data_IF_124183250392
#
_entry.id   IF_124183250392
#
_cell.length_a   1.000
_cell.length_b   1.000
_cell.length_c   1.000
_cell.angle_alpha   90.00
_cell.angle_beta   90.00
_cell.angle_gamma   90.00
#
_symmetry.space_group_name_H-M   'P 1'
#
loop_
_entity.id
_entity.type
_entity.pdbx_description
1 polymer ?
#
# COMPACT_ATOMS: atom_id res chain seq x y z
N UNK A 1 0.73 -9.73 16.22
CA UNK A 1 1.31 -8.66 17.65
C UNK A 1 2.15 -7.37 16.67
N UNK A 2 2.58 -7.78 15.73
CA UNK A 2 3.48 -6.43 15.41
C UNK A 2 2.29 -5.57 14.91
N UNK A 3 1.79 -5.76 13.94
CA UNK A 3 0.74 -5.03 13.54
C UNK A 3 -0.14 -3.92 14.63
N UNK A 4 -0.67 -4.66 15.38
CA UNK A 4 -1.01 -3.98 16.39
C UNK A 4 -0.49 -3.63 17.59
N UNK A 5 0.46 -3.62 17.77
CA UNK A 5 1.50 -2.67 18.49
C UNK A 5 2.02 -1.10 17.29
N UNK A 6 2.28 -1.20 15.93
CA UNK A 6 2.06 0.13 15.14
C UNK A 6 1.18 0.74 15.59
N UNK A 7 -0.17 0.07 15.34
CA UNK A 7 -1.91 0.48 15.23
C UNK A 7 -1.54 1.62 16.90
N UNK A 8 -1.25 1.07 18.02
CA UNK A 8 -1.42 1.31 18.85
C UNK A 8 -0.46 2.45 19.17
N UNK A 9 0.99 1.99 18.83
CA UNK A 9 1.77 3.39 19.04
C UNK A 9 1.32 4.55 18.30
N UNK A 10 0.90 4.47 17.20
CA UNK A 10 0.22 5.69 16.34
C UNK A 10 -1.03 6.34 16.89
N UNK A 11 -1.73 5.43 17.55
CA UNK A 11 -3.05 6.13 18.37
C UNK A 11 -2.67 7.12 19.64
N UNK A 12 -2.19 6.12 20.42
CA UNK A 12 -1.29 6.64 21.63
C UNK A 12 -0.76 7.90 21.77
N UNK A 13 0.54 7.92 20.90
CA UNK A 13 1.10 9.07 20.81
C UNK A 13 1.15 10.28 19.53
N UNK A 14 0.31 11.55 20.52
CA UNK A 14 -0.11 12.39 19.52
C UNK A 14 1.53 13.29 18.30
N UNK A 15 2.88 12.90 18.86
CA UNK A 15 3.87 13.20 18.44
C UNK A 15 4.03 11.90 17.05
N UNK A 16 3.42 10.98 16.80
CA UNK A 16 3.69 10.30 15.69
C UNK A 16 2.48 10.11 14.69
N UNK A 17 1.66 11.42 14.96
CA UNK A 17 0.49 11.19 13.89
C UNK A 17 0.47 12.29 13.12
N UNK A 18 1.66 11.78 12.22
CA UNK A 18 1.73 12.52 10.38
C UNK A 18 1.37 11.83 10.00
N UNK A 19 0.74 12.67 8.89
CA UNK A 19 0.44 11.83 7.43
C UNK A 19 0.81 9.88 6.90
N UNK A 20 2.27 10.09 6.68
CA UNK A 20 3.03 8.87 6.68
C UNK A 20 2.61 7.92 7.66
N UNK A 21 2.76 8.05 9.08
CA UNK A 21 2.50 7.15 9.88
C UNK A 21 0.98 6.79 9.92
N UNK A 22 0.36 7.52 9.48
CA UNK A 22 -1.83 7.10 9.16
C UNK A 22 -1.61 5.86 8.11
N UNK A 23 -0.66 6.63 7.35
CA UNK A 23 -0.42 5.37 6.28
C UNK A 23 -0.08 4.11 6.78
N UNK A 24 1.01 3.74 7.54
CA UNK A 24 1.93 2.89 8.40
C UNK A 24 0.41 2.39 9.33
N UNK A 25 -0.24 3.09 9.80
CA UNK A 25 -1.38 2.67 10.78
C UNK A 25 -2.50 2.16 9.44
N UNK A 26 -2.75 2.43 8.50
CA UNK A 26 -3.69 2.10 7.48
C UNK A 26 -3.31 0.28 6.84
N UNK A 27 -1.96 0.47 6.89
CA UNK A 27 -1.43 -0.73 6.03
C UNK A 27 -1.68 -1.74 7.51
N UNK A 28 -1.38 -1.71 8.35
CA UNK A 28 -0.98 -2.00 9.70
C UNK A 28 -2.41 -3.04 9.76
N UNK A 29 -3.53 -2.01 9.58
CA UNK A 29 -4.86 -2.66 9.99
C UNK A 29 -4.93 -3.28 8.84
N UNK A 30 -4.65 -3.38 7.75
CA UNK A 30 -5.00 -4.18 6.04
C UNK A 30 -4.13 -5.10 6.79
N UNK A 31 -2.94 -5.70 7.10
CA UNK A 31 -2.33 -6.73 7.46
C UNK A 31 -2.97 -7.99 8.26
N UNK A 32 -3.89 -6.82 9.33
CA UNK A 32 -4.23 -7.33 10.39
C UNK A 32 -5.38 -8.20 10.38
N UNK A 33 -6.08 -7.16 9.31
CA UNK A 33 -7.37 -8.06 8.93
C UNK A 33 -7.35 -9.39 7.97
N UNK A 34 -5.95 -8.94 6.98
CA UNK A 34 -5.46 -10.04 6.55
C UNK A 34 -5.41 -11.28 7.72
N UNK A 35 -4.75 -11.28 8.45
CA UNK A 35 -4.64 -12.28 9.33
C UNK A 35 -5.61 -12.98 10.34
N UNK A 36 -6.41 -11.59 10.41
CA UNK A 36 -7.30 -12.25 11.39
C UNK A 36 -9.21 -12.86 10.69
N UNK A 37 -9.50 -12.21 9.32
CA UNK A 37 -10.62 -12.22 8.44
C UNK A 37 -10.12 -13.45 7.33
N UNK A 38 -9.06 -13.32 6.73
CA UNK A 38 -8.39 -13.84 5.54
C UNK A 38 -7.38 -15.62 5.75
N UNK A 39 -6.73 -15.50 6.62
CA UNK A 39 -6.04 -16.59 6.69
C UNK A 39 -6.73 -17.59 7.47
N UNK A 40 -7.72 -17.66 8.99
CA UNK A 40 -8.19 -18.57 9.30
C UNK A 40 -9.15 -19.14 8.33
N UNK A 41 -9.79 -18.77 7.27
CA UNK A 41 -10.75 -19.83 6.62
C UNK A 41 -9.72 -20.10 5.38
N UNK A 42 -8.64 -19.78 5.40
CA UNK A 42 -7.62 -20.30 4.40
C UNK A 42 -7.22 -21.82 4.77
N UNK A 43 -6.60 -21.70 5.96
CA UNK A 43 -6.20 -22.81 6.90
C UNK A 43 -7.39 -23.89 6.71
N UNK A 44 -8.20 -23.38 7.60
CA UNK A 44 -9.52 -24.60 7.33
C UNK A 44 -9.66 -24.99 6.14
N UNK A 45 -9.56 -24.48 4.87
CA UNK A 45 -9.83 -25.27 3.47
C UNK A 45 -8.60 -26.03 3.15
N UNK A 46 -7.06 -25.72 4.14
CA UNK A 46 -6.02 -26.96 3.56
C UNK A 46 -6.50 -28.17 4.83
N UNK A 47 -7.09 -27.88 5.57
CA UNK A 47 -7.10 -29.34 6.49
C UNK A 47 -8.51 -29.62 6.16
N UNK A 48 -9.02 -29.17 5.41
CA UNK A 48 -10.80 -30.33 4.92
C UNK A 48 -9.90 -31.01 3.97
N UNK A 49 -9.07 -30.86 3.45
CA UNK A 49 -8.85 -31.16 2.08
C UNK A 49 -8.88 -30.51 0.65
N UNK A 50 -9.14 -29.42 0.98
CA UNK A 50 -9.70 -28.77 -0.09
C UNK A 50 -11.56 -28.30 -0.32
N UNK A 51 -11.76 -28.81 0.64
CA UNK A 51 -13.29 -28.56 0.75
C UNK A 51 -13.78 -27.69 1.47
N UNK A 52 -14.62 -26.46 0.71
CA UNK A 52 -15.33 -25.58 1.24
C UNK A 52 -16.23 -25.49 1.68
N UNK A 53 -17.10 -25.76 2.69
CA UNK A 53 -18.40 -26.54 3.10
C UNK A 53 -19.25 -24.53 3.97
N UNK A 54 -18.63 -23.59 3.87
CA UNK A 54 -18.93 -22.11 4.10
C UNK A 54 -20.37 -21.61 2.88
N UNK A 55 -20.37 -22.19 2.14
CA UNK A 55 -21.57 -21.59 1.02
C UNK A 55 -20.38 -20.41 -0.41
N UNK A 56 -21.02 -20.57 -1.32
CA UNK A 56 -20.70 -19.97 -2.46
C UNK A 56 -20.84 -18.39 -1.88
N UNK A 57 -21.80 -17.80 -1.16
CA UNK A 57 -21.39 -16.49 -1.05
C UNK A 57 -20.05 -15.86 -0.53
N UNK A 58 -20.05 -16.98 0.62
CA UNK A 58 -18.68 -16.32 1.49
C UNK A 58 -17.41 -16.70 0.69
N UNK A 59 -17.53 -17.61 -0.13
CA UNK A 59 -16.18 -18.23 -0.74
C UNK A 59 -16.35 -16.73 -1.63
N UNK A 60 -16.99 -16.08 -2.63
CA UNK A 60 -16.61 -14.63 -3.17
C UNK A 60 -16.38 -13.83 -2.40
N UNK A 61 -17.22 -13.74 -1.27
CA UNK A 61 -16.73 -12.53 -0.41
C UNK A 61 -15.14 -12.59 0.28
N UNK A 62 -14.98 -13.72 0.74
CA UNK A 62 -13.46 -14.15 1.05
C UNK A 62 -12.43 -14.12 0.08
N UNK A 63 -12.88 -14.45 -1.36
CA UNK A 63 -11.97 -14.08 -2.34
C UNK A 63 -11.89 -12.27 -2.27
N UNK A 64 -12.96 -11.84 -2.56
CA UNK A 64 -12.72 -10.14 -3.11
C UNK A 64 -12.03 -9.69 -1.74
N UNK A 65 -12.25 -10.04 -0.03
CA UNK A 65 -11.76 -9.40 0.66
C UNK A 65 -10.39 -9.68 0.36
N UNK A 66 -9.76 -11.19 0.14
CA UNK A 66 -8.15 -11.27 0.48
C UNK A 66 -7.42 -10.07 -0.84
N UNK A 67 -7.75 -9.90 -2.19
CA UNK A 67 -7.57 -9.48 -3.14
C UNK A 67 -7.69 -7.58 -2.57
N UNK A 68 -8.95 -7.70 -1.45
CA UNK A 68 -9.21 -5.95 -1.32
C UNK A 68 -7.84 -5.46 -0.51
N UNK A 69 -7.99 -6.20 0.70
CA UNK A 69 -6.40 -6.10 1.61
C UNK A 69 -5.51 -6.12 0.69
N UNK A 70 -4.55 -7.15 0.21
CA UNK A 70 -3.77 -6.97 -0.26
C UNK A 70 -3.50 -5.61 -1.28
N UNK A 71 -4.67 -5.07 -2.17
CA UNK A 71 -4.63 -3.96 -2.56
C UNK A 71 -4.08 -2.63 -1.55
N UNK A 72 -5.02 -2.89 -0.87
CA UNK A 72 -5.20 -1.61 0.13
C UNK A 72 -3.74 -1.26 0.78
N UNK A 73 -3.20 -3.02 0.96
CA UNK A 73 -1.34 -2.95 1.85
C UNK A 73 -0.29 -2.24 0.73
N UNK A 74 -1.02 -2.50 -0.80
CA UNK A 74 0.40 -2.01 -1.88
C UNK A 74 -0.36 -0.72 -1.93
N UNK A 75 -1.08 -0.17 -2.47
CA UNK A 75 -1.62 1.47 -2.41
C UNK A 75 -0.91 1.76 -1.42
N UNK A 76 -1.37 1.47 0.12
CA UNK A 76 -0.78 2.37 1.43
C UNK A 76 0.36 2.39 1.11
N UNK A 77 1.28 1.33 0.95
CA UNK A 77 2.81 1.64 0.52
C UNK A 77 3.12 2.44 -0.70
N UNK A 78 2.55 2.65 -1.76
CA UNK A 78 2.44 3.92 -2.81
C UNK A 78 2.34 5.07 -1.95
N UNK A 79 1.33 5.48 -1.30
CA UNK A 79 1.32 6.38 -0.97
C UNK A 79 2.38 6.95 0.13
N UNK A 80 3.13 6.07 0.98
CA UNK A 80 4.00 6.68 1.27
C UNK A 80 5.08 6.48 1.03
N UNK A 81 5.31 6.11 -0.43
CA UNK A 81 6.98 6.29 -1.31
C UNK A 81 6.47 7.65 -1.97
N UNK A 82 5.51 7.74 -2.46
CA UNK A 82 4.89 9.13 -2.89
C UNK A 82 5.04 10.34 -1.59
N UNK A 83 4.68 10.04 -0.38
CA UNK A 83 4.94 11.20 0.65
C UNK A 83 6.14 11.20 0.59
N UNK A 84 6.76 10.20 0.82
CA UNK A 84 8.53 10.30 1.02
C UNK A 84 9.14 11.34 -0.17
N UNK A 85 8.69 10.76 -1.15
CA UNK A 85 9.03 11.84 -2.58
C UNK A 85 8.80 13.24 -2.49
N UNK A 86 7.64 13.57 -2.10
CA UNK A 86 6.96 14.84 -1.78
C UNK A 86 8.08 15.70 -0.61
N UNK A 87 8.31 14.85 0.19
CA UNK A 87 9.19 14.89 1.51
C UNK A 87 10.25 16.20 1.17
N UNK A 88 11.21 15.09 -0.01
CA UNK A 88 12.16 15.17 -0.60
C UNK A 88 12.53 16.37 -1.79
N UNK A 89 11.60 16.25 -2.46
CA UNK A 89 11.51 17.24 -3.64
C UNK A 89 10.96 18.67 -2.86
N UNK A 90 10.25 18.71 -2.54
CA UNK A 90 9.51 20.46 -1.87
C UNK A 90 9.17 20.30 -0.46
N UNK A 91 10.58 20.63 0.76
CA UNK A 91 10.37 20.61 2.20
C UNK A 91 9.41 21.75 2.67
N UNK A 92 9.43 22.64 1.73
CA UNK A 92 8.61 24.47 2.54
C UNK A 92 7.08 24.30 1.82
N UNK A 93 6.84 23.47 1.13
CA UNK A 93 5.20 23.67 0.98
C UNK A 93 4.88 22.15 1.47
N UNK A 94 5.55 20.93 1.41
CA UNK A 94 5.06 20.01 2.21
C UNK A 94 4.81 19.92 3.76
N UNK A 95 6.16 20.51 4.39
CA UNK A 95 5.96 20.89 5.70
C UNK A 95 4.88 21.16 6.11
N UNK A 96 3.65 22.35 5.52
CA UNK A 96 2.67 22.69 5.60
C UNK A 96 1.13 21.82 5.77
N UNK A 97 1.38 21.16 4.48
CA UNK A 97 0.55 20.34 4.59
C UNK A 97 0.84 19.05 5.24
N UNK A 98 1.71 18.27 5.76
CA UNK A 98 2.12 16.99 6.33
C UNK A 98 0.84 17.15 7.75
N UNK A 99 0.49 18.61 8.09
CA UNK A 99 -0.08 18.81 9.57
C UNK A 99 -1.48 18.08 9.34
N UNK A 100 -1.71 18.45 7.88
CA UNK A 100 -3.33 18.31 7.95
C UNK A 100 -3.71 16.70 8.63
N UNK A 101 -4.50 17.07 9.24
CA UNK A 101 -5.16 15.45 9.95
C UNK A 101 -6.35 15.17 8.75
N UNK A 102 -7.22 15.97 8.20
CA UNK A 102 -7.66 15.96 7.24
C UNK A 102 -7.79 15.68 6.06
N UNK A 103 -6.51 16.07 5.37
CA UNK A 103 -6.01 15.12 4.36
C UNK A 103 -5.59 13.99 4.46
N UNK A 104 -4.68 13.48 5.38
CA UNK A 104 -4.34 12.27 5.82
C UNK A 104 -5.70 11.55 6.02
N UNK A 105 -6.98 11.73 6.37
CA UNK A 105 -8.06 10.72 6.13
C UNK A 105 -8.92 10.80 4.82
N UNK A 106 -8.62 12.03 4.30
CA UNK A 106 -9.18 11.75 2.94
C UNK A 106 -8.01 10.76 2.19
N UNK A 107 -7.03 10.84 2.19
CA UNK A 107 -6.65 9.98 1.24
C UNK A 107 -6.25 8.09 1.41
N UNK A 108 -6.54 8.38 3.19
CA UNK A 108 -6.49 7.04 3.32
C UNK A 108 -7.98 6.30 2.61
N UNK A 109 -9.35 6.69 2.96
CA UNK A 109 -10.34 6.79 2.66
C UNK A 109 -10.50 6.45 1.13
N UNK A 110 -9.83 7.55 0.56
CA UNK A 110 -9.28 7.26 -1.52
C UNK A 110 -8.42 5.79 -1.45
N UNK A 111 -7.52 5.94 -0.44
CA UNK A 111 -6.88 4.43 -0.81
C UNK A 111 -7.70 3.24 -0.41
N UNK A 112 -8.62 3.12 0.45
CA UNK A 112 -9.55 2.25 0.15
C UNK A 112 -10.81 2.38 -0.57
N UNK A 113 -11.30 3.24 -1.40
CA UNK A 113 -12.10 3.32 -2.61
C UNK A 113 -11.54 2.93 -3.71
N UNK A 114 -10.31 3.52 -3.83
CA UNK A 114 -9.62 2.79 -4.75
C UNK A 114 -9.34 1.16 -5.21
N UNK A 115 -8.83 0.83 -3.99
CA UNK A 115 -8.77 -0.92 -3.63
C UNK A 115 -10.36 -1.63 -3.86
N UNK A 116 -11.29 -1.00 -2.91
CA UNK A 116 -12.64 -1.54 -3.30
C UNK A 116 -13.20 -1.41 -4.63
N UNK A 117 -13.48 -0.82 -5.53
CA UNK A 117 -13.02 -0.18 -7.30
C UNK A 117 -11.88 -1.22 -7.96
N UNK A 118 -11.36 -1.62 -7.27
CA UNK A 118 -10.48 -2.57 -8.04
C UNK A 118 -10.98 -3.72 -8.09
N UNK A 119 -11.67 -4.25 -6.76
CA UNK A 119 -11.98 -5.78 -6.61
C UNK A 119 -13.27 -5.89 -6.25
N UNK A 120 -14.30 -5.02 -7.09
CA UNK A 120 -15.71 -4.74 -6.89
C UNK A 120 -16.36 -5.62 -8.39
N UNK A 121 -15.03 -5.75 -9.73
CA UNK A 121 -15.64 -6.59 -10.31
C UNK A 121 -16.82 -7.97 -10.47
N UNK A 122 -15.89 -8.90 -9.90
CA UNK A 122 -16.82 -10.18 -9.15
C UNK A 122 -17.81 -10.06 -8.61
N UNK A 123 -18.01 -8.75 -7.55
CA UNK A 123 -19.36 -8.47 -6.75
C UNK A 123 -20.42 -8.39 -7.58
N UNK A 124 -20.15 -7.46 -8.59
CA UNK A 124 -21.07 -6.70 -9.37
C UNK A 124 -21.00 -7.18 -10.89
N UNK A 125 -20.95 -8.72 -10.99
CA UNK A 125 -21.32 -9.37 -12.13
C UNK A 125 -20.86 -8.92 -13.39
N UNK A 126 -19.71 -8.39 -13.44
CA UNK A 126 -19.12 -7.55 -14.78
C UNK A 126 -18.27 -8.75 -15.45
N UNK A 127 -18.08 -10.02 -14.87
CA UNK A 127 -17.08 -10.98 -15.58
C UNK A 127 -18.60 -12.25 -15.02
N UNK A 128 -18.22 -13.45 -15.76
CA UNK A 128 -18.69 -14.45 -15.44
C UNK A 128 -18.21 -14.94 -14.17
N UNK A 129 -19.33 -15.67 -13.71
CA UNK A 129 -18.91 -15.94 -12.26
C UNK A 129 -18.00 -17.75 -12.54
N UNK A 130 -17.25 -18.09 -12.30
CA UNK A 130 -16.36 -19.03 -11.87
C UNK A 130 -17.36 -20.51 -12.90
N UNK A 131 -17.72 -20.61 -13.62
CA UNK A 131 -19.26 -21.86 -14.39
C UNK A 131 -18.48 -22.95 -14.18
N UNK A 132 -17.33 -23.53 -13.41
CA UNK A 132 -17.04 -24.92 -12.70
C UNK A 132 -17.16 -25.01 -11.39
N UNK A 133 -18.39 -25.04 -10.69
CA UNK A 133 -18.79 -25.36 -9.86
C UNK A 133 -18.98 -27.00 -9.16
N UNK A 134 -17.69 -27.61 -8.94
CA UNK A 134 -17.67 -27.93 -8.00
C UNK A 134 -17.71 -27.19 -6.63
N UNK A 135 -19.31 -27.61 -5.63
CA UNK A 135 -19.66 -26.71 -4.82
C UNK A 135 -18.79 -26.58 -3.55
N UNK A 136 -18.15 -27.62 -3.13
CA UNK A 136 -17.11 -28.00 -2.52
C UNK A 136 -15.82 -27.47 -2.83
N UNK A 137 -15.11 -26.57 -3.71
CA UNK A 137 -13.70 -25.43 -4.02
C UNK A 137 -14.29 -24.60 -3.91
N UNK A 138 -13.46 -23.84 -2.93
CA UNK A 138 -13.53 -22.39 -3.24
C UNK A 138 -12.29 -22.08 -3.66
N UNK A 139 -12.42 -21.59 -4.97
CA UNK A 139 -11.18 -20.92 -5.82
C UNK A 139 -11.41 -19.32 -6.42
N UNK A 140 -10.28 -18.73 -6.24
CA UNK A 140 -10.46 -17.34 -7.61
C UNK A 140 -11.10 -17.86 -9.30
N UNK A 141 -11.46 -16.64 -9.35
CA UNK A 141 -11.94 -16.58 -10.62
C UNK A 141 -10.89 -17.20 -11.78
N UNK A 142 -10.50 -18.30 -12.68
CA UNK A 142 -9.79 -18.58 -13.49
C UNK A 142 -9.99 -17.65 -14.83
N UNK A 143 -11.02 -16.93 -15.03
CA UNK A 143 -11.39 -15.99 -16.43
C UNK A 143 -10.31 -15.21 -16.79
N UNK A 144 -9.37 -15.79 -17.42
CA UNK A 144 -8.15 -15.05 -18.46
C UNK A 144 -8.50 -13.39 -18.11
N UNK A 145 -9.47 -12.95 -18.70
CA UNK A 145 -9.59 -11.29 -18.40
C UNK A 145 -9.72 -10.92 -16.76
N UNK A 146 -10.80 -11.58 -16.15
CA UNK A 146 -10.66 -11.18 -14.48
C UNK A 146 -9.33 -11.39 -14.17
N UNK A 147 -8.33 -12.15 -14.07
CA UNK A 147 -7.08 -12.92 -13.67
C UNK A 147 -5.98 -11.36 -14.20
N UNK A 148 -6.01 -11.56 -15.57
CA UNK A 148 -5.06 -10.09 -16.07
C UNK A 148 -5.73 -8.62 -15.27
N UNK A 149 -7.26 -8.02 -15.79
CA UNK A 149 -7.49 -7.04 -14.77
C UNK A 149 -6.86 -6.93 -13.43
N UNK A 150 -7.55 -8.17 -12.95
CA UNK A 150 -7.16 -8.15 -11.06
C UNK A 150 -5.76 -7.80 -10.90
N UNK A 151 -4.45 -8.82 -11.99
CA UNK A 151 -3.07 -8.93 -11.56
C UNK A 151 -2.73 -7.38 -11.87
N UNK A 152 -3.25 -6.70 -13.25
CA UNK A 152 -2.82 -5.43 -13.55
C UNK A 152 -3.01 -3.95 -12.44
N UNK A 153 -4.37 -4.31 -12.10
CA UNK A 153 -4.54 -2.95 -11.21
C UNK A 153 -4.12 -3.21 -9.96
N UNK A 154 -4.05 -4.39 -9.50
CA UNK A 154 -3.62 -4.73 -7.97
C UNK A 154 -1.77 -4.61 -7.65
N UNK A 155 -1.58 -5.55 -8.85
CA UNK A 155 0.03 -5.58 -8.49
C UNK A 155 0.86 -4.17 -9.45
N UNK A 156 0.85 -4.95 -10.90
CA UNK A 156 1.67 -4.55 -12.45
C UNK A 156 1.63 -2.64 -11.79
N UNK A 157 0.47 -2.33 -11.74
CA UNK A 157 0.05 -0.91 -12.22
C UNK A 157 0.64 0.06 -10.72
N UNK A 158 0.46 -0.55 -9.19
CA UNK A 158 1.31 -0.06 -7.97
C UNK A 158 2.53 -0.04 -8.72
N UNK A 159 2.88 -1.41 -8.81
CA UNK A 159 4.67 -1.62 -9.00
C UNK A 159 5.38 -0.65 -9.66
N UNK A 160 4.50 -0.63 -11.01
CA UNK A 160 5.42 0.79 -11.93
C UNK A 160 5.31 1.81 -11.55
N UNK A 161 4.51 2.44 -9.93
CA UNK A 161 4.40 3.60 -9.74
C UNK A 161 5.34 3.44 -8.37
N UNK A 162 5.48 2.45 -7.64
CA UNK A 162 6.52 2.26 -6.63
C UNK A 162 7.80 2.37 -7.42
N UNK A 163 8.48 2.12 -8.32
CA UNK A 163 9.65 1.91 -8.86
C UNK A 163 9.99 3.05 -9.70
N UNK A 164 8.88 3.73 -10.39
CA UNK A 164 9.22 5.45 -11.10
C UNK A 164 9.69 6.43 -10.20
N UNK A 165 8.69 6.16 -8.48
CA UNK A 165 8.88 7.03 -7.54
C UNK A 165 10.61 7.18 -6.74
N UNK A 166 10.72 5.54 -6.24
CA UNK A 166 12.12 4.96 -5.94
C UNK A 166 12.94 5.50 -6.68
N UNK A 167 13.28 5.53 -8.12
CA UNK A 167 14.13 5.73 -8.97
C UNK A 167 13.99 7.53 -8.71
N UNK A 168 13.14 8.02 -9.03
CA UNK A 168 12.85 9.42 -8.76
C UNK A 168 13.61 10.09 -7.57
N UNK A 169 13.65 9.10 -6.35
CA UNK A 169 13.74 9.59 -4.77
C UNK A 169 14.97 9.39 -4.99
N UNK A 170 16.22 8.37 -5.54
CA UNK A 170 17.36 7.84 -5.07
C UNK A 170 18.34 8.86 -6.36
N UNK A 171 17.82 9.83 -7.17
CA UNK A 171 17.89 10.53 -8.34
C UNK A 171 18.36 11.65 -8.24
N UNK A 172 17.32 11.80 -6.78
CA UNK A 172 17.78 13.59 -6.13
C UNK A 172 18.27 13.93 -5.18
N UNK A 173 18.27 12.06 -4.61
CA UNK A 173 19.07 12.17 -3.32
C UNK A 173 20.45 12.09 -3.72
N UNK A 174 20.93 11.63 -4.59
CA UNK A 174 22.45 11.31 -5.44
C UNK A 174 22.57 13.12 -5.68
N UNK A 175 21.74 13.23 -6.60
CA UNK A 175 22.23 14.91 -7.06
C UNK A 175 22.36 16.04 -5.58
N UNK A 176 21.46 15.45 -4.97
CA UNK A 176 21.74 16.58 -3.22
C UNK A 176 23.09 16.10 -2.94
N UNK A 177 23.62 14.84 -2.80
CA UNK A 177 24.83 14.23 -2.15
C UNK A 177 26.06 15.00 -3.01
N UNK A 178 26.13 15.40 -4.40
CA UNK A 178 26.77 15.77 -5.23
C UNK A 178 27.15 17.29 -4.87
N UNK A 179 26.16 18.14 -4.71
CA UNK A 179 25.91 19.42 -4.99
C UNK A 179 26.65 19.84 -3.38
N UNK A 180 26.19 18.92 -2.22
CA UNK A 180 26.62 18.95 -1.36
C UNK A 180 28.60 18.75 -0.92
N UNK A 181 29.07 17.74 -1.71
CA UNK A 181 30.26 17.68 -2.33
C UNK A 181 30.64 18.85 -2.37
N UNK A 182 30.44 19.32 -3.64
CA UNK A 182 30.83 20.98 -4.37
C UNK A 182 30.52 22.03 -3.48
N UNK A 183 29.49 22.20 -2.68
CA UNK A 183 29.36 23.30 -2.03
C UNK A 183 30.88 23.27 -0.70
N UNK A 184 30.86 22.25 0.03
CA UNK A 184 32.56 21.67 0.66
C UNK A 184 33.47 21.95 0.27
N UNK A 185 33.70 21.73 -0.96
CA UNK A 185 35.07 22.03 -2.00
C UNK A 185 35.13 23.86 -2.02
N UNK A 186 33.84 24.33 -2.70
CA UNK A 186 34.19 25.84 -2.61
C UNK A 186 34.37 26.42 -1.46
N UNK A 187 33.78 25.97 -0.03
CA UNK A 187 34.06 26.60 1.10
C UNK A 187 35.59 26.36 1.60
N UNK A 188 35.86 24.85 1.38
CA UNK A 188 37.24 24.63 1.56
C UNK A 188 38.44 26.00 1.24
N UNK A 189 38.13 25.86 0.05
CA UNK A 189 39.35 26.88 -1.24
C UNK A 189 38.98 28.03 -0.71
N UNK A 190 37.79 28.44 -0.52
CA UNK A 190 37.37 30.00 0.20
C UNK A 190 38.19 29.99 1.46
N UNK A 191 38.03 29.12 2.58
CA UNK A 191 38.93 29.47 3.91
C UNK A 191 40.31 29.07 3.75
N UNK A 192 41.41 28.43 2.62
CA UNK A 192 42.36 28.67 2.65
C UNK A 192 43.15 29.89 1.79
N UNK A 193 42.33 30.82 0.89
CA UNK A 193 42.35 31.59 0.34
C UNK A 193 42.49 33.30 1.90
N UNK A 194 42.03 33.02 2.74
CA UNK A 194 41.67 33.93 3.79
C UNK A 194 43.19 34.06 4.76
N UNK A 195 43.81 32.51 4.81
CA UNK A 195 45.05 32.37 5.35
C UNK A 195 46.59 33.26 4.93
N UNK A 196 46.52 33.60 3.52
CA UNK A 196 47.41 33.18 2.59
C UNK A 196 46.95 35.59 2.62
#
# INVERSE_FOLDING_TARGET
>A
VGNTLVIAAVITTRRLRSVTNCFVSSLAAADLLVGLAVMPPAVLLQLTGGTWELGEILCDFWVSLDILLCTASILSLCAISIDRYLAVTQPLIYSRRRRSKRLAGLMIVAVWIMAGAITSPPLLGCFPRATNRDIKKCSYNMDSSYVIFSAMGSFFLPMLVMLYVYGRISCVIASRHRNLEKTNERENIRSRHKIT
#
